data_IF_429047884280
#
_entry.id   IF_429047884280
#
_cell.length_a   1.000
_cell.length_b   1.000
_cell.length_c   1.000
_cell.angle_alpha   90.00
_cell.angle_beta   90.00
_cell.angle_gamma   90.00
#
_symmetry.space_group_name_H-M   'P 1'
#
loop_
_entity.id
_entity.type
_entity.pdbx_description
1 polymer ?
#
# COMPACT_ATOMS: atom_id res chain seq x y z
N UNK A 1 -8.57 20.37 8.36
CA UNK A 1 -9.03 19.64 6.86
C UNK A 1 -10.18 18.87 6.94
N UNK A 2 -10.63 18.27 8.05
CA UNK A 2 -11.15 17.41 8.18
C UNK A 2 -12.95 17.71 7.70
N UNK A 3 -13.28 19.17 7.43
CA UNK A 3 -14.66 19.44 7.51
C UNK A 3 -14.77 19.79 6.42
N UNK A 4 -13.67 20.51 5.14
CA UNK A 4 -13.89 20.16 4.11
C UNK A 4 -13.94 19.32 3.39
N UNK A 5 -13.24 18.35 3.79
CA UNK A 5 -13.27 17.00 3.08
C UNK A 5 -14.87 15.90 3.30
N UNK A 6 -15.43 16.10 4.63
CA UNK A 6 -16.89 15.72 4.89
C UNK A 6 -17.46 16.47 3.91
N UNK A 7 -17.65 17.30 4.13
CA UNK A 7 -18.76 18.44 3.03
C UNK A 7 -18.44 17.92 1.36
N UNK A 8 -17.27 17.89 0.93
CA UNK A 8 -17.09 17.01 -0.01
C UNK A 8 -17.70 15.74 -0.51
N UNK A 9 -17.50 14.85 0.36
CA UNK A 9 -17.87 13.88 0.69
C UNK A 9 -19.49 13.62 0.52
N UNK A 10 -20.16 14.17 1.72
CA UNK A 10 -21.66 13.73 1.99
C UNK A 10 -22.56 14.44 1.02
N UNK A 11 -22.23 15.98 0.65
CA UNK A 11 -22.94 16.74 0.42
C UNK A 11 -22.92 17.02 -1.08
N UNK A 12 -21.45 16.89 -1.65
CA UNK A 12 -20.76 16.68 -3.43
C UNK A 12 -21.24 15.63 -4.01
N UNK A 13 -20.74 14.62 -3.30
CA UNK A 13 -20.42 13.83 -4.37
C UNK A 13 -21.42 12.45 -3.86
N UNK A 14 -21.91 12.20 -2.08
CA UNK A 14 -22.51 11.50 -2.00
C UNK A 14 -24.07 11.55 -2.60
N UNK A 15 -24.48 13.07 -2.26
CA UNK A 15 -25.23 13.60 -2.81
C UNK A 15 -25.98 13.57 -4.36
N UNK A 16 -24.57 13.92 -5.21
CA UNK A 16 -24.53 13.82 -6.64
C UNK A 16 -24.91 11.97 -6.80
N UNK A 17 -24.69 11.25 -6.05
CA UNK A 17 -24.78 9.79 -6.50
C UNK A 17 -26.27 9.48 -5.63
N UNK A 18 -26.51 9.80 -4.52
CA UNK A 18 -27.83 9.20 -4.19
C UNK A 18 -28.93 10.18 -4.92
N UNK A 19 -28.90 11.64 -5.43
CA UNK A 19 -30.01 12.38 -5.95
C UNK A 19 -30.31 11.83 -7.51
N UNK A 20 -31.75 12.01 -7.76
CA UNK A 20 -32.27 11.21 -9.03
C UNK A 20 -31.28 11.66 -10.33
N UNK A 21 -30.36 12.27 -10.49
CA UNK A 21 -29.19 12.07 -11.28
C UNK A 21 -28.67 10.64 -11.99
N UNK A 22 -28.51 9.87 -10.54
CA UNK A 22 -27.85 8.57 -10.89
C UNK A 22 -28.93 7.43 -10.29
N UNK A 23 -29.10 8.00 -8.95
CA UNK A 23 -30.12 7.09 -8.08
C UNK A 23 -30.30 5.90 -7.80
N UNK A 24 -28.23 6.01 -7.59
CA UNK A 24 -27.77 4.22 -7.86
C UNK A 24 -27.78 4.24 -6.06
N UNK A 25 -27.68 4.56 -4.38
CA UNK A 25 -27.38 4.59 -3.88
C UNK A 25 -28.82 3.67 -2.94
N UNK A 26 -28.46 2.21 -2.55
CA UNK A 26 -29.16 1.99 -1.77
C UNK A 26 -30.51 1.15 -2.39
N UNK A 27 -29.68 1.21 -3.71
CA UNK A 27 -30.85 0.72 -4.54
C UNK A 27 -30.66 -0.98 -4.79
N UNK A 28 -29.63 -1.42 -4.18
CA UNK A 28 -29.18 -3.19 -4.38
C UNK A 28 -28.83 -3.34 -5.85
N UNK A 29 -28.79 -2.59 -6.62
CA UNK A 29 -28.83 -3.12 -8.30
C UNK A 29 -27.34 -2.85 -8.38
N UNK A 30 -26.38 -2.55 -7.83
CA UNK A 30 -24.76 -2.64 -7.56
C UNK A 30 -24.78 -3.56 -6.88
N UNK A 31 -24.29 -4.70 -6.72
CA UNK A 31 -23.79 -5.43 -5.98
C UNK A 31 -22.39 -5.93 -6.37
N UNK A 32 -21.53 -5.90 -5.20
CA UNK A 32 -19.58 -6.64 -5.60
C UNK A 32 -19.83 -7.67 -5.96
N UNK A 33 -18.68 -8.61 -6.94
CA UNK A 33 -19.07 -9.59 -6.61
C UNK A 33 -18.53 -10.63 -5.30
N UNK A 34 -18.90 -11.15 -4.83
CA UNK A 34 -19.06 -12.22 -3.46
C UNK A 34 -17.66 -12.31 -3.27
N UNK A 35 -16.54 -12.60 -3.88
CA UNK A 35 -15.05 -12.84 -3.10
C UNK A 35 -14.85 -11.29 -3.51
N UNK A 36 -15.39 -10.25 -3.72
CA UNK A 36 -14.86 -8.43 -3.08
C UNK A 36 -14.63 -8.47 -1.58
N UNK A 37 -13.09 -8.29 -1.03
CA UNK A 37 -13.22 -7.80 0.33
C UNK A 37 -13.81 -6.28 0.63
N UNK A 38 -14.62 -6.27 1.52
CA UNK A 38 -15.25 -5.33 1.89
C UNK A 38 -16.70 -5.30 2.97
N UNK A 39 -17.32 -6.28 2.63
CA UNK A 39 -18.65 -6.16 3.04
C UNK A 39 -18.60 -7.79 4.06
N UNK A 40 -18.45 -7.06 5.67
CA UNK A 40 -18.88 -8.08 6.39
C UNK A 40 -20.21 -8.10 7.17
N UNK A 41 -21.30 -7.54 6.28
CA UNK A 41 -22.77 -6.92 6.09
C UNK A 41 -23.61 -8.05 5.30
N UNK A 42 -22.50 -8.69 4.82
CA UNK A 42 -23.30 -9.53 4.00
C UNK A 42 -24.48 -8.90 2.91
N UNK A 43 -24.37 -7.60 2.57
CA UNK A 43 -25.25 -7.16 1.64
C UNK A 43 -24.62 -6.88 0.25
N UNK A 44 -23.18 -7.13 0.37
CA UNK A 44 -22.70 -6.94 -1.47
C UNK A 44 -22.80 -5.72 -1.72
N UNK A 45 -23.23 -4.68 -1.31
CA UNK A 45 -23.95 -3.80 -2.01
C UNK A 45 -22.77 -2.53 -2.19
N UNK A 46 -22.28 -2.34 -3.32
CA UNK A 46 -21.14 -1.37 -3.63
C UNK A 46 -21.66 0.14 -2.96
N UNK A 47 -22.94 0.79 -3.20
CA UNK A 47 -23.14 2.06 -2.88
C UNK A 47 -24.21 1.56 -1.82
N UNK A 48 -23.86 1.05 -0.17
CA UNK A 48 -25.07 0.85 0.45
C UNK A 48 -26.00 2.67 1.17
N UNK A 49 -24.74 3.56 1.26
CA UNK A 49 -25.29 5.02 1.52
C UNK A 49 -24.86 5.32 1.33
N UNK A 50 -24.84 7.37 1.85
CA UNK A 50 -24.85 8.37 0.83
C UNK A 50 -22.86 8.31 1.03
N UNK A 51 -22.19 8.25 2.27
CA UNK A 51 -21.45 8.41 2.82
C UNK A 51 -20.14 7.91 2.27
N UNK A 52 -20.92 6.76 2.19
CA UNK A 52 -20.05 5.30 1.45
C UNK A 52 -19.55 5.34 0.02
N UNK A 53 -20.70 6.00 -0.67
CA UNK A 53 -20.90 6.46 -2.35
C UNK A 53 -20.16 7.47 -2.27
N UNK A 54 -20.21 8.49 -1.18
CA UNK A 54 -19.46 9.71 -1.88
C UNK A 54 -17.79 9.45 -1.33
N UNK A 55 -17.65 8.66 -0.63
CA UNK A 55 -15.76 8.64 0.27
C UNK A 55 -15.24 7.29 -1.45
N UNK A 56 -16.10 6.63 -1.93
CA UNK A 56 -15.70 5.98 -3.59
C UNK A 56 -15.44 6.62 -4.47
N UNK A 57 -16.45 8.44 -4.22
CA UNK A 57 -16.55 8.52 -6.01
C UNK A 57 -15.29 9.74 -5.22
N UNK A 58 -14.83 10.32 -3.80
CA UNK A 58 -14.14 10.97 -3.84
C UNK A 58 -12.99 10.77 -3.87
N UNK A 59 -12.53 9.40 -3.76
CA UNK A 59 -11.19 8.72 -3.76
C UNK A 59 -10.93 8.71 -5.17
N UNK A 60 -12.12 8.46 -6.25
CA UNK A 60 -11.73 7.92 -7.64
C UNK A 60 -11.22 9.28 -8.13
N UNK A 61 -11.68 10.58 -7.61
CA UNK A 61 -11.56 11.96 -7.94
C UNK A 61 -10.65 12.23 -7.85
N UNK A 62 -10.01 11.71 -6.62
CA UNK A 62 -8.83 12.58 -6.08
C UNK A 62 -7.61 11.82 -6.94
N UNK A 63 -8.07 10.29 -6.73
CA UNK A 63 -6.88 9.68 -7.84
C UNK A 63 -6.64 10.04 -9.30
N UNK A 64 -7.67 10.32 -9.81
CA UNK A 64 -7.69 11.52 -11.01
C UNK A 64 -6.46 12.30 -11.27
N UNK A 65 -6.86 13.34 -10.13
CA UNK A 65 -6.20 14.40 -10.40
C UNK A 65 -5.04 14.11 -9.39
N UNK A 66 -4.75 13.43 -8.48
CA UNK A 66 -3.25 13.00 -8.90
C UNK A 66 -2.43 12.47 -9.86
N UNK A 67 -3.02 11.32 -10.78
CA UNK A 67 -2.66 10.59 -11.86
C UNK A 67 -2.61 11.88 -12.87
N UNK A 68 -3.45 12.85 -13.10
CA UNK A 68 -2.81 13.97 -13.77
C UNK A 68 -1.84 15.03 -13.89
N UNK A 69 -1.91 15.14 -12.57
CA UNK A 69 -0.17 16.44 -11.92
C UNK A 69 0.99 15.08 -12.40
N UNK A 70 0.87 14.20 -11.23
CA UNK A 70 1.92 13.57 -11.29
C UNK A 70 2.88 12.79 -12.83
N UNK A 71 1.15 12.76 -13.68
CA UNK A 71 1.96 12.20 -14.91
C UNK A 71 2.10 13.56 -15.99
N UNK A 72 1.44 14.76 -15.74
CA UNK A 72 2.34 15.83 -16.00
C UNK A 72 3.82 16.22 -15.70
N UNK A 73 3.90 16.14 -14.87
CA UNK A 73 4.96 16.61 -13.73
C UNK A 73 6.38 15.37 -14.27
N UNK A 74 5.64 14.02 -14.67
CA UNK A 74 6.86 12.46 -15.16
C UNK A 74 7.08 12.93 -16.60
N UNK A 75 6.37 13.47 -17.44
CA UNK A 75 6.20 13.89 -18.48
C UNK A 75 7.00 15.30 -19.09
N UNK A 76 6.69 16.04 -18.34
CA UNK A 76 7.91 17.54 -18.32
C UNK A 76 9.46 16.88 -17.82
N UNK A 77 9.53 16.25 -16.98
CA UNK A 77 10.98 15.20 -16.32
C UNK A 77 11.24 14.58 -17.20
N UNK A 78 10.71 13.80 -18.25
CA UNK A 78 11.16 13.09 -19.35
C UNK A 78 11.49 14.13 -20.46
N UNK A 79 10.95 15.38 -20.63
CA UNK A 79 10.94 16.61 -21.68
C UNK A 79 12.50 16.99 -20.93
N UNK A 80 12.68 17.27 -19.99
CA UNK A 80 13.96 17.95 -19.39
C UNK A 80 15.36 16.71 -19.99
N UNK A 81 14.47 15.74 -19.63
CA UNK A 81 15.34 14.41 -19.81
C UNK A 81 15.95 14.30 -21.07
N UNK A 82 15.29 14.78 -22.07
CA UNK A 82 15.88 14.55 -23.56
C UNK A 82 17.10 15.52 -24.44
N UNK A 83 17.28 16.35 -23.36
CA UNK A 83 18.33 17.76 -23.78
C UNK A 83 19.50 16.95 -22.81
N UNK A 84 19.97 15.73 -23.07
CA UNK A 84 21.25 15.22 -22.20
C UNK A 84 22.41 16.05 -23.07
N UNK A 85 22.41 16.61 -23.91
CA UNK A 85 23.17 17.15 -24.92
C UNK A 85 23.77 18.40 -23.67
N UNK A 86 22.75 18.89 -22.88
CA UNK A 86 23.73 20.25 -22.27
C UNK A 86 24.23 20.07 -21.39
N UNK A 87 23.91 18.68 -20.35
CA UNK A 87 25.19 17.97 -19.40
C UNK A 87 25.75 16.75 -20.05
N UNK A 88 26.65 17.13 -20.99
CA UNK A 88 27.61 16.38 -21.09
C UNK A 88 27.80 15.41 -21.17
N UNK A 89 27.55 14.47 -22.81
CA UNK A 89 27.70 13.38 -23.04
C UNK A 89 29.15 12.82 -22.46
N UNK A 90 29.64 11.43 -21.78
CA UNK A 90 30.54 11.40 -20.78
C UNK A 90 30.57 11.74 -19.88
N UNK A 91 29.59 11.07 -18.77
CA UNK A 91 29.82 11.17 -17.26
C UNK A 91 31.14 9.70 -17.42
N UNK A 92 32.07 10.10 -17.94
CA UNK A 92 33.53 9.16 -17.92
C UNK A 92 34.03 9.83 -17.11
N UNK A 93 33.53 10.40 -16.54
CA UNK A 93 33.81 10.85 -14.61
C UNK A 93 34.20 8.98 -14.02
N UNK A 94 35.67 8.43 -14.00
CA UNK A 94 35.47 7.18 -13.41
C UNK A 94 34.49 6.68 -12.06
N UNK A 95 33.15 6.76 -12.29
CA UNK A 95 32.17 6.73 -11.59
C UNK A 95 32.79 4.74 -11.04
N UNK A 96 33.44 4.88 -10.07
CA UNK A 96 34.07 3.71 -9.52
C UNK A 96 32.63 2.65 -9.34
N UNK A 97 32.62 1.78 -9.78
CA UNK A 97 31.65 0.42 -9.80
C UNK A 97 30.76 0.64 -8.81
N UNK A 98 31.09 0.84 -7.22
CA UNK A 98 30.12 0.68 -6.13
C UNK A 98 29.12 1.83 -6.63
N UNK A 99 29.45 3.10 -6.63
CA UNK A 99 28.57 4.27 -7.13
C UNK A 99 27.47 3.77 -7.72
N UNK A 100 27.21 2.75 -8.50
CA UNK A 100 26.37 2.16 -9.20
C UNK A 100 25.66 1.03 -8.76
N UNK A 101 26.38 -0.36 -8.58
CA UNK A 101 26.00 -1.21 -8.26
C UNK A 101 25.59 -1.09 -6.65
N UNK A 102 25.83 -0.24 -5.57
CA UNK A 102 25.15 0.08 -4.62
C UNK A 102 23.90 0.80 -4.72
N UNK A 103 23.62 1.77 -4.98
CA UNK A 103 22.60 2.33 -5.64
C UNK A 103 21.23 1.36 -6.08
N UNK A 104 22.00 0.50 -7.18
CA UNK A 104 20.95 -0.41 -7.92
C UNK A 104 20.98 -1.86 -7.15
N UNK A 105 21.69 -1.96 -6.39
CA UNK A 105 21.05 -3.14 -5.21
C UNK A 105 20.07 -2.58 -4.61
N UNK A 106 20.28 -1.50 -3.79
CA UNK A 106 18.95 -0.77 -2.80
C UNK A 106 17.96 -0.42 -3.43
N UNK A 107 17.86 -0.12 -4.68
CA UNK A 107 16.56 -0.09 -5.47
C UNK A 107 15.64 -1.49 -5.52
N UNK A 108 16.72 -2.30 -6.22
CA UNK A 108 16.11 -3.88 -6.02
C UNK A 108 15.79 -4.04 -4.98
N UNK A 109 16.25 -4.31 -4.12
CA UNK A 109 15.94 -4.83 -2.44
C UNK A 109 14.86 -3.76 -1.95
N UNK A 110 14.42 -2.69 -2.55
CA UNK A 110 13.50 -2.04 -1.75
C UNK A 110 12.39 -2.08 -2.85
N UNK A 111 12.39 -2.74 -4.32
CA UNK A 111 11.43 -3.10 -4.63
C UNK A 111 10.97 -4.47 -4.49
N UNK A 112 12.09 -5.28 -3.95
CA UNK A 112 11.82 -6.63 -4.07
C UNK A 112 10.42 -6.84 -2.35
N UNK A 113 10.83 -5.64 -1.41
CA UNK A 113 10.37 -5.31 0.00
C UNK A 113 9.12 -5.20 -0.52
N UNK A 114 8.99 -4.44 -1.57
CA UNK A 114 7.85 -3.62 -1.95
C UNK A 114 6.84 -4.72 -2.58
N UNK A 115 7.25 -6.02 -3.31
CA UNK A 115 6.50 -6.63 -4.14
C UNK A 115 6.37 -8.17 -2.94
N UNK A 116 7.14 -8.39 -1.94
CA UNK A 116 6.83 -9.10 -0.74
C UNK A 116 5.75 -8.55 -0.03
N UNK A 117 5.53 -7.33 0.50
CA UNK A 117 4.60 -7.21 1.39
C UNK A 117 3.19 -7.29 -0.13
N UNK A 118 3.02 -7.38 -0.85
CA UNK A 118 2.06 -7.57 -1.86
C UNK A 118 1.42 -8.88 -1.18
N UNK A 119 2.39 -9.80 -0.53
CA UNK A 119 1.70 -11.12 0.03
C UNK A 119 1.58 -11.27 1.69
N UNK A 120 1.76 -9.71 1.98
CA UNK A 120 1.97 -9.85 3.28
C UNK A 120 0.69 -9.34 3.73
N UNK A 121 -0.41 -10.57 4.96
CA UNK A 121 -1.56 -9.51 5.57
C UNK A 121 -1.16 -8.13 6.31
N UNK A 122 -2.19 -7.31 6.44
CA UNK A 122 -1.41 -6.36 6.83
C UNK A 122 -3.02 -5.45 6.99
N UNK A 123 -3.29 -4.81 8.58
CA UNK A 123 -4.89 -4.07 8.39
C UNK A 123 -4.50 -2.52 7.45
N UNK A 124 -3.82 -2.57 6.77
CA UNK A 124 -3.17 -1.41 5.47
C UNK A 124 -3.22 -1.92 4.10
N UNK A 125 -2.99 -3.20 4.37
CA UNK A 125 -2.90 -4.28 2.81
C UNK A 125 -4.48 -3.65 2.16
N UNK A 126 -4.68 -4.19 1.04
CA UNK A 126 -5.48 -4.36 -0.05
C UNK A 126 -5.98 -6.07 0.30
N UNK A 127 -4.98 -6.88 0.54
CA UNK A 127 -5.30 -8.18 0.17
C UNK A 127 -6.18 -8.74 1.59
N UNK A 128 -6.93 -9.20 1.24
CA UNK A 128 -7.96 -10.59 2.41
C UNK A 128 -7.38 -11.75 2.87
N UNK A 129 -7.36 -11.85 4.06
CA UNK A 129 -6.40 -12.66 4.93
C UNK A 129 -6.94 -14.34 4.85
N UNK A 130 -6.40 -15.70 4.37
CA UNK A 130 -7.05 -16.91 4.36
C UNK A 130 -6.24 -17.55 5.37
N UNK A 131 -7.43 -18.68 6.13
CA UNK A 131 -7.08 -19.32 7.04
C UNK A 131 -7.10 -20.77 6.11
N UNK A 132 -6.28 -20.99 5.93
CA UNK A 132 -6.73 -23.23 5.92
C UNK A 132 -7.32 -23.58 7.09
N UNK A 133 -8.45 -24.47 6.53
CA UNK A 133 -9.25 -25.60 7.81
C UNK A 133 -8.25 -26.22 7.57
N UNK A 134 -7.50 -26.71 9.33
CA UNK A 134 -7.10 -27.54 9.31
C UNK A 134 -8.41 -28.41 10.13
N UNK A 135 -8.24 -30.06 9.55
CA UNK A 135 -9.71 -30.71 9.94
C UNK A 135 -10.00 -31.37 11.54
N UNK A 136 -9.13 -29.90 12.13
CA UNK A 136 -9.36 -30.61 14.07
C UNK A 136 -10.41 -29.45 14.69
N UNK A 137 -11.05 -28.34 13.92
CA UNK A 137 -11.90 -27.67 14.43
C UNK A 137 -13.28 -27.61 14.31
N UNK A 138 -13.56 -28.94 14.42
CA UNK A 138 -14.99 -29.09 14.42
C UNK A 138 -16.07 -29.33 15.47
N UNK A 139 -15.22 -29.11 16.70
CA UNK A 139 -15.71 -29.37 17.84
C UNK A 139 -16.39 -28.81 19.28
N UNK A 140 -15.88 -27.56 18.79
CA UNK A 140 -15.99 -25.60 19.96
C UNK A 140 -17.23 -25.54 19.76
N UNK A 141 -18.14 -25.18 20.88
CA UNK A 141 -19.65 -24.95 20.85
C UNK A 141 -19.78 -23.32 20.53
N UNK A 142 -19.94 -23.18 19.32
CA UNK A 142 -20.26 -22.04 18.96
C UNK A 142 -20.66 -21.86 17.22
N UNK A 143 -21.18 -22.52 16.31
CA UNK A 143 -21.12 -22.60 15.00
C UNK A 143 -22.21 -21.79 14.65
N UNK A 144 -22.42 -20.16 14.80
CA UNK A 144 -22.67 -19.53 13.34
C UNK A 144 -22.41 -20.26 12.43
N UNK A 145 -23.26 -20.28 11.85
CA UNK A 145 -22.90 -20.78 10.05
C UNK A 145 -22.13 -19.98 9.68
N UNK A 146 -20.50 -20.64 9.16
CA UNK A 146 -20.13 -19.80 8.15
C UNK A 146 -20.72 -19.66 7.00
N UNK A 147 -21.01 -18.36 6.50
CA UNK A 147 -22.27 -18.54 5.57
C UNK A 147 -21.61 -18.55 4.14
N UNK A 148 -22.41 -19.06 3.31
CA UNK A 148 -22.14 -19.94 2.36
C UNK A 148 -21.51 -18.66 1.44
N UNK A 149 -20.34 -19.01 1.05
CA UNK A 149 -19.00 -17.80 0.05
C UNK A 149 -18.06 -17.60 0.63
N UNK A 150 -17.68 -18.12 2.20
CA UNK A 150 -16.49 -17.68 2.46
C UNK A 150 -15.24 -18.91 2.57
N UNK A 151 -15.82 -19.84 1.55
CA UNK A 151 -14.74 -21.19 1.86
C UNK A 151 -14.75 -21.22 0.50
N UNK A 152 -13.42 -21.11 -0.16
CA UNK A 152 -13.17 -21.55 -1.32
C UNK A 152 -11.90 -22.58 -1.07
N UNK A 153 -11.80 -23.93 -1.85
CA UNK A 153 -11.17 -24.91 -2.07
C UNK A 153 -10.70 -25.45 -0.34
N UNK A 154 -11.43 -25.17 1.27
CA UNK A 154 -11.28 -25.89 2.16
C UNK A 154 -10.39 -24.44 2.71
N UNK A 155 -10.09 -23.25 2.11
CA UNK A 155 -9.72 -22.43 2.47
C UNK A 155 -10.82 -21.12 2.93
N UNK A 156 -10.88 -20.80 4.17
CA UNK A 156 -12.16 -19.68 4.78
C UNK A 156 -11.37 -18.48 5.19
N UNK A 157 -11.75 -17.06 4.38
CA UNK A 157 -11.31 -15.58 5.04
C UNK A 157 -11.55 -15.55 6.37
N UNK A 158 -10.30 -14.99 6.94
CA UNK A 158 -10.30 -14.42 8.00
C UNK A 158 -9.43 -13.16 8.13
N UNK A 159 -10.34 -12.23 8.21
CA UNK A 159 -9.62 -10.69 8.21
C UNK A 159 -9.58 -10.10 9.16
N UNK A 160 -9.57 -11.22 10.33
CA UNK A 160 -9.25 -10.84 11.77
C UNK A 160 -7.51 -10.93 12.33
N UNK A 161 -6.71 -11.55 10.92
CA UNK A 161 -5.06 -11.88 10.80
C UNK A 161 -4.65 -10.23 10.69
N UNK A 162 -5.72 -9.97 9.56
CA UNK A 162 -5.03 -8.56 9.42
C UNK A 162 -4.21 -7.65 10.91
N UNK A 163 -5.23 -8.14 11.70
CA UNK A 163 -4.67 -6.98 13.15
C UNK A 163 -3.03 -7.56 13.91
N UNK A 164 -2.96 -8.50 13.52
CA UNK A 164 -1.90 -9.60 14.20
C UNK A 164 -0.73 -8.73 13.14
N UNK A 165 0.40 -8.58 13.85
CA UNK A 165 2.04 -8.07 13.46
C UNK A 165 2.36 -9.02 12.59
N UNK A 166 2.89 -9.53 11.74
CA UNK A 166 3.03 -11.09 11.34
C UNK A 166 4.05 -10.40 9.54
N UNK A 167 5.21 -11.60 9.73
CA UNK A 167 5.96 -11.11 8.21
C UNK A 167 6.89 -9.93 8.86
N UNK A 168 6.21 -9.13 6.97
CA UNK A 168 7.22 -8.01 7.30
C UNK A 168 6.36 -6.77 8.38
N UNK A 169 5.19 -6.36 8.16
CA UNK A 169 4.74 -6.08 9.27
C UNK A 169 5.52 -5.67 11.18
N UNK A 170 6.35 -7.19 11.27
CA UNK A 170 6.77 -6.96 12.20
C UNK A 170 8.44 -5.99 11.84
N UNK A 171 8.87 -5.91 10.46
CA UNK A 171 10.10 -4.89 10.39
C UNK A 171 9.51 -3.59 10.30
N UNK A 172 8.41 -3.27 9.63
CA UNK A 172 7.98 -2.01 9.48
C UNK A 172 6.36 -1.95 9.10
N UNK A 173 5.60 -1.43 10.13
CA UNK A 173 4.04 -1.06 9.51
C UNK A 173 3.59 -0.93 8.04
N UNK A 174 5.05 -0.34 7.50
CA UNK A 174 4.45 0.66 6.26
C UNK A 174 5.09 -0.72 5.27
N UNK A 175 4.92 -1.83 5.03
CA UNK A 175 6.37 -2.56 4.16
C UNK A 175 6.36 -2.46 2.94
N UNK A 176 4.90 -2.22 2.53
CA UNK A 176 4.69 -1.65 1.10
C UNK A 176 5.03 -0.45 0.06
N UNK A 177 4.75 0.63 0.98
CA UNK A 177 5.58 2.52 0.74
C UNK A 177 7.08 2.54 1.23
N UNK A 178 7.31 2.46 2.56
CA UNK A 178 8.57 2.76 2.84
C UNK A 178 9.71 2.29 1.97
N UNK A 179 9.39 1.10 1.57
CA UNK A 179 10.75 0.65 0.30
C UNK A 179 10.89 1.89 -0.91
N UNK A 180 10.03 2.66 -0.74
CA UNK A 180 10.02 3.70 -1.95
C UNK A 180 11.03 4.80 -1.46
N UNK A 181 11.31 4.77 -0.56
CA UNK A 181 12.21 5.84 0.49
C UNK A 181 13.47 5.56 -0.13
N UNK A 182 14.06 4.48 -0.10
CA UNK A 182 15.75 3.88 -0.17
C UNK A 182 15.67 3.67 -2.04
N UNK A 183 14.21 3.61 -1.90
CA UNK A 183 14.46 3.39 -3.79
C UNK A 183 14.70 4.60 -4.55
N UNK A 184 13.48 5.43 -4.24
CA UNK A 184 14.01 6.84 -4.46
C UNK A 184 14.96 7.72 -4.91
N UNK A 185 15.54 7.78 -3.70
CA UNK A 185 17.39 7.96 -3.37
C UNK A 185 18.13 7.12 -4.41
N UNK A 186 17.73 6.23 -4.38
CA UNK A 186 18.94 5.34 -5.24
C UNK A 186 18.55 5.57 -6.68
N UNK A 187 17.38 5.33 -7.30
CA UNK A 187 16.69 6.03 -8.32
C UNK A 187 17.36 7.60 -8.88
N UNK A 188 17.42 8.64 -7.67
CA UNK A 188 17.88 9.71 -8.38
C UNK A 188 19.50 9.43 -8.72
N UNK A 189 19.82 9.11 -7.91
CA UNK A 189 21.58 8.60 -8.40
C UNK A 189 21.66 8.25 -9.82
N UNK A 190 20.90 6.78 -9.75
CA UNK A 190 21.28 6.24 -11.18
C UNK A 190 20.34 7.05 -12.08
N UNK A 191 19.61 7.30 -12.03
CA UNK A 191 19.30 8.37 -13.20
C UNK A 191 19.89 9.54 -13.52
N UNK A 192 21.43 9.82 -13.21
CA UNK A 192 22.26 10.91 -12.84
C UNK A 192 22.72 11.87 -11.64
N UNK A 193 21.41 11.54 -11.37
CA UNK A 193 22.04 12.53 -10.08
C UNK A 193 21.76 14.20 -10.29
N UNK A 194 21.03 14.30 -11.29
CA UNK A 194 20.88 15.88 -11.57
C UNK A 194 19.42 16.45 -10.99
N UNK A 195 19.62 17.60 -10.61
CA UNK A 195 18.75 18.21 -9.51
C UNK A 195 17.28 17.94 -10.00
N UNK A 196 16.82 17.56 -11.60
CA UNK A 196 15.94 17.02 -11.69
C UNK A 196 14.91 15.74 -11.18
N UNK A 197 16.56 15.20 -11.11
CA UNK A 197 16.10 13.23 -10.51
C UNK A 197 15.82 13.47 -8.85
N UNK A 198 16.89 14.71 -8.73
CA UNK A 198 16.85 14.78 -7.09
C UNK A 198 15.73 15.08 -6.55
N UNK A 199 15.36 15.90 -7.16
CA UNK A 199 13.67 16.91 -7.15
C UNK A 199 12.23 15.99 -7.40
N UNK A 200 12.28 15.06 -8.54
CA UNK A 200 11.44 13.79 -8.61
C UNK A 200 11.82 12.96 -7.60
N UNK A 201 12.58 11.86 -7.70
CA UNK A 201 12.65 10.66 -7.19
C UNK A 201 13.01 11.16 -5.60
N UNK A 202 13.66 12.14 -5.45
CA UNK A 202 13.94 12.35 -3.94
C UNK A 202 12.03 12.98 -2.76
N UNK A 203 11.49 13.98 -3.64
CA UNK A 203 10.26 14.47 -3.70
C UNK A 203 9.48 13.01 -3.36
N UNK A 204 9.28 12.19 -4.10
CA UNK A 204 8.50 11.04 -4.34
C UNK A 204 8.70 10.11 -2.86
N UNK A 205 10.11 10.03 -2.81
CA UNK A 205 10.35 9.43 -0.89
C UNK A 205 9.77 10.73 0.09
N UNK A 206 10.53 11.77 0.01
CA UNK A 206 9.33 12.84 1.08
C UNK A 206 8.19 12.32 0.73
N UNK A 207 7.33 12.35 0.24
CA UNK A 207 6.13 11.87 -0.28
C UNK A 207 5.59 10.77 0.52
N UNK A 208 6.47 9.28 0.39
CA UNK A 208 5.85 8.42 0.77
C UNK A 208 6.30 8.46 2.73
N UNK A 209 7.25 8.94 2.52
CA UNK A 209 7.20 9.28 4.41
C UNK A 209 6.24 9.85 5.08
N UNK A 210 6.17 11.50 4.30
CA UNK A 210 4.67 11.98 4.52
C UNK A 210 3.35 11.00 4.49
N UNK A 211 2.71 10.53 3.90
CA UNK A 211 1.65 10.05 3.24
C UNK A 211 1.80 8.83 4.13
N UNK A 212 2.54 7.90 4.78
CA UNK A 212 2.74 6.66 5.67
C UNK A 212 2.15 7.58 6.89
N UNK A 213 3.41 8.64 7.42
CA UNK A 213 3.11 9.43 8.56
C UNK A 213 1.69 9.94 8.65
N UNK A 214 0.98 10.52 7.64
CA UNK A 214 -0.58 11.42 7.65
C UNK A 214 -1.86 10.29 7.74
N UNK A 215 -1.23 8.84 7.23
CA UNK A 215 -1.95 7.43 7.16
C UNK A 215 -2.34 7.17 9.02
N UNK A 216 -0.88 6.82 9.37
CA UNK A 216 -0.94 6.88 11.11
C UNK A 216 -1.48 7.99 11.96
N UNK A 217 -1.45 9.28 11.99
CA UNK A 217 -2.34 10.40 12.20
C UNK A 217 -3.49 10.10 12.06
N UNK A 218 -4.06 9.35 11.04
CA UNK A 218 -5.35 9.36 10.81
C UNK A 218 -5.74 8.10 11.52
N UNK A 219 -5.36 7.08 12.39
CA UNK A 219 -5.66 6.43 12.65
C UNK A 219 -5.55 6.78 14.36
N UNK A 220 -4.28 7.13 14.47
CA UNK A 220 -4.26 7.91 15.48
C UNK A 220 -5.41 8.90 16.38
N UNK A 221 -5.91 9.37 15.72
CA UNK A 221 -7.14 10.12 15.51
C UNK A 221 -8.14 9.58 15.42
N UNK A 222 -8.49 8.16 15.72
CA UNK A 222 -9.67 7.92 15.43
C UNK A 222 -10.89 8.39 14.13
N UNK A 223 -10.08 9.04 13.46
CA UNK A 223 -10.71 9.93 12.03
C UNK A 223 -11.57 8.08 10.90
N UNK A 224 -11.65 7.16 11.30
CA UNK A 224 -11.83 6.36 10.16
C UNK A 224 -10.50 4.69 9.87
N UNK A 225 -11.69 3.77 9.66
CA UNK A 225 -10.14 2.68 9.56
C UNK A 225 -10.17 3.23 8.19
N UNK A 226 -8.29 2.68 7.92
CA UNK A 226 -7.32 2.86 6.64
C UNK A 226 -7.98 1.71 6.06
N UNK A 227 -9.18 1.98 4.90
CA UNK A 227 -9.30 0.72 4.26
C UNK A 227 -10.89 0.93 3.94
N UNK A 228 -10.93 -0.30 2.93
CA UNK A 228 -12.74 -0.78 2.71
C UNK A 228 -13.75 -1.79 3.57
N UNK A 229 -13.45 -1.27 5.03
CA UNK A 229 -13.86 -2.32 5.98
C UNK A 229 -15.02 -1.19 6.08
N UNK A 230 -16.74 -1.72 5.93
CA UNK A 230 -17.42 -1.21 6.52
C UNK A 230 -18.32 -1.68 7.93
N UNK A 231 -18.54 -0.99 8.64
CA UNK A 231 -19.04 -1.89 10.31
C UNK A 231 -19.74 -1.06 10.87
N UNK A 232 -21.05 -1.32 11.69
CA UNK A 232 -22.04 -0.79 12.71
C UNK A 232 -21.00 -0.24 13.91
N UNK A 233 -21.74 0.45 14.96
CA UNK A 233 -21.11 1.49 15.70
C UNK A 233 -20.73 0.28 16.54
N UNK A 234 -20.89 -0.96 17.04
CA UNK A 234 -20.52 -1.33 17.99
C UNK A 234 -19.17 -2.00 17.69
N UNK A 235 -19.04 -3.36 16.30
CA UNK A 235 -17.87 -3.56 15.42
C UNK A 235 -16.72 -2.81 15.39
N UNK A 236 -17.10 -1.36 14.84
CA UNK A 236 -15.93 -0.22 15.15
C UNK A 236 -15.32 -0.03 16.07
N UNK A 237 -15.58 -0.27 17.25
CA UNK A 237 -15.32 0.17 19.19
C UNK A 237 -13.91 -1.25 18.91
N UNK A 238 -14.41 -2.56 18.40
CA UNK A 238 -13.52 -3.84 18.87
C UNK A 238 -12.29 -3.44 17.42
N UNK A 239 -12.55 -3.06 16.46
CA UNK A 239 -11.64 -3.27 15.44
C UNK A 239 -10.76 -2.20 16.03
N UNK A 240 -11.44 -0.54 16.33
CA UNK A 240 -10.46 0.05 16.86
C UNK A 240 -9.02 -0.18 17.73
N UNK A 241 -9.82 -1.02 18.63
CA UNK A 241 -8.98 -1.42 19.89
C UNK A 241 -8.00 -2.15 18.97
N UNK A 242 -8.33 -3.44 18.43
CA UNK A 242 -7.60 -4.19 17.55
C UNK A 242 -6.62 -3.80 16.82
N UNK A 243 -6.71 -2.62 15.96
CA UNK A 243 -5.53 -2.24 15.21
C UNK A 243 -4.95 -0.53 16.04
N UNK A 244 -5.44 -0.28 17.00
CA UNK A 244 -4.65 0.02 18.30
C UNK A 244 -3.08 -0.75 18.87
N UNK A 245 -3.86 -1.95 19.07
CA UNK A 245 -2.95 -2.54 19.51
C UNK A 245 -1.58 -3.34 18.27
N UNK A 246 -2.16 -3.44 16.85
CA UNK A 246 -1.41 -3.57 16.15
C UNK A 246 -0.34 -2.45 15.69
N UNK A 247 -1.27 -1.01 16.47
CA UNK A 247 0.01 0.00 16.04
C UNK A 247 0.92 0.12 17.10
N UNK A 248 0.33 -0.39 18.75
CA UNK A 248 1.43 -0.66 19.65
C UNK A 248 2.61 -0.76 19.79
N UNK A 249 1.86 -2.49 18.83
CA UNK A 249 3.25 -3.63 18.54
C UNK A 249 4.31 -3.26 17.17
N UNK A 250 3.74 -2.61 16.40
CA UNK A 250 4.35 -1.73 15.28
C UNK A 250 5.40 -0.84 15.22
N UNK A 251 5.98 -0.60 14.07
CA UNK A 251 6.80 0.71 14.45
C UNK A 251 6.73 0.89 12.80
N UNK A 252 6.67 2.84 12.80
CA UNK A 252 7.08 3.49 11.47
C UNK A 252 7.82 3.16 10.87
N UNK A 253 9.36 3.36 11.58
CA UNK A 253 10.65 3.25 11.01
C UNK A 253 10.90 1.75 10.89
N UNK A 254 11.84 1.31 9.88
CA UNK A 254 12.11 -0.33 10.12
C UNK A 254 13.10 -0.84 11.05
N UNK A 255 12.35 -1.62 11.30
CA UNK A 255 13.17 -2.59 12.90
C UNK A 255 13.00 -1.67 13.91
N UNK A 256 12.40 -0.37 14.25
CA UNK A 256 11.96 0.20 15.62
C UNK A 256 11.44 -0.24 16.22
N UNK A 257 10.53 -1.08 16.14
CA UNK A 257 9.94 -1.97 17.11
C UNK A 257 10.69 -3.03 17.80
N UNK A 258 11.28 -3.86 17.33
CA UNK A 258 12.53 -4.87 17.53
C UNK A 258 13.60 -4.22 18.78
N UNK A 259 13.95 -2.98 18.16
CA UNK A 259 15.23 -2.36 19.08
C UNK A 259 14.51 -1.69 20.24
N UNK A 260 12.91 -1.39 19.92
CA UNK A 260 12.24 -1.23 21.25
C UNK A 260 12.02 -2.01 22.50
N UNK A 261 12.43 -3.17 21.67
CA UNK A 261 11.69 -5.02 22.55
C UNK A 261 10.06 -4.83 22.26
N UNK A 262 9.61 -4.33 21.50
CA UNK A 262 7.90 -4.13 21.78
C UNK A 262 7.98 -5.94 20.21
N UNK A 263 8.79 -6.06 19.57
CA UNK A 263 9.07 -7.08 18.60
C UNK A 263 10.59 -8.10 18.89
N UNK A 264 10.40 -9.76 19.11
CA UNK A 264 11.39 -10.37 19.02
C UNK A 264 12.03 -10.54 17.90
N UNK A 265 13.39 -10.38 17.69
CA UNK A 265 13.94 -10.78 16.79
C UNK A 265 14.34 -12.58 16.34
N UNK A 266 13.41 -13.20 17.12
CA UNK A 266 13.25 -14.71 16.52
C UNK A 266 12.43 -14.83 15.97
N UNK A 267 11.35 -14.42 16.17
CA UNK A 267 9.86 -14.16 15.45
C UNK A 267 9.49 -13.48 14.11
N UNK A 268 11.13 -12.30 14.18
CA UNK A 268 10.80 -11.47 12.85
C UNK A 268 11.71 -12.50 11.50
N UNK A 269 12.67 -13.31 12.62
CA UNK A 269 14.03 -14.25 11.12
C UNK A 269 13.01 -15.40 10.52
N UNK A 270 11.79 -16.02 11.69
CA UNK A 270 11.14 -16.95 11.78
C UNK A 270 10.07 -16.88 10.67
N UNK A 271 9.13 -15.82 10.83
CA UNK A 271 7.99 -15.15 10.28
C UNK A 271 8.63 -14.56 8.52
N UNK A 272 9.77 -14.09 8.33
CA UNK A 272 9.86 -13.48 7.42
C UNK A 272 9.77 -14.48 5.74
N UNK A 273 9.13 -13.59 5.07
CA UNK A 273 8.56 -14.77 4.13
C UNK A 273 9.89 -14.60 3.07
N UNK A 274 10.51 -15.64 3.09
CA UNK A 274 12.26 -15.59 2.54
C UNK A 274 11.67 -16.09 1.24
N UNK A 275 10.96 -16.65 0.78
CA UNK A 275 10.54 -17.52 -0.52
C UNK A 275 10.08 -16.58 -1.28
N UNK A 276 8.86 -15.60 -0.87
CA UNK A 276 8.19 -14.91 -2.21
C UNK A 276 9.40 -13.54 -1.78
N UNK A 277 10.18 -13.03 -1.11
CA UNK A 277 11.19 -12.28 -1.13
C UNK A 277 12.73 -13.04 -1.84
N UNK A 278 12.89 -14.12 -2.28
CA UNK A 278 13.97 -14.14 -3.14
C UNK A 278 13.23 -14.02 -4.88
N UNK A 279 12.20 -14.77 -5.17
CA UNK A 279 11.21 -14.90 -5.97
C UNK A 279 11.29 -13.13 -6.61
N UNK A 280 10.92 -12.09 -5.28
CA UNK A 280 10.60 -10.91 -5.95
C UNK A 280 11.79 -10.30 -6.38
N UNK A 281 13.07 -10.18 -5.93
CA UNK A 281 14.54 -9.67 -6.14
C UNK A 281 14.67 -10.08 -7.88
N UNK A 282 14.89 -11.10 -8.69
CA UNK A 282 14.39 -11.17 -9.80
C UNK A 282 13.79 -10.17 -10.69
N UNK A 283 12.39 -10.32 -10.01
CA UNK A 283 11.56 -9.69 -10.99
C UNK A 283 11.70 -7.94 -10.90
N UNK A 284 12.21 -7.70 -9.56
CA UNK A 284 12.25 -6.05 -9.61
C UNK A 284 13.94 -5.87 -10.05
N UNK A 285 14.71 -6.48 -10.16
CA UNK A 285 16.13 -6.21 -11.12
C UNK A 285 15.47 -5.95 -12.31
N UNK A 286 14.06 -6.98 -12.94
CA UNK A 286 14.13 -6.69 -14.15
C UNK A 286 13.20 -5.17 -14.47
N UNK A 287 12.02 -5.28 -13.20
CA UNK A 287 11.18 -3.93 -13.77
C UNK A 287 12.61 -2.74 -13.24
N UNK A 288 13.77 -2.45 -12.38
CA UNK A 288 14.53 -1.83 -12.12
C UNK A 288 15.21 -1.43 -13.44
N UNK A 289 15.51 -2.30 -14.07
CA UNK A 289 16.76 -2.40 -15.56
C UNK A 289 15.33 -1.81 -16.87
N UNK A 290 14.07 -2.10 -16.81
CA UNK A 290 13.49 -2.11 -17.69
C UNK A 290 12.49 -0.38 -17.36
N UNK A 291 13.30 0.40 -16.28
CA UNK A 291 12.38 1.24 -15.58
C UNK A 291 14.03 2.21 -16.20
N UNK A 292 15.46 2.18 -15.46
CA UNK A 292 16.10 2.57 -16.15
C UNK A 292 16.62 3.07 -17.46
N UNK A 293 16.24 1.88 -18.56
CA UNK A 293 16.24 2.18 -19.79
C UNK A 293 15.03 3.15 -20.11
N UNK A 294 13.83 2.89 -19.98
CA UNK A 294 13.05 3.85 -19.90
C UNK A 294 13.60 5.40 -19.71
N UNK A 295 13.63 5.81 -18.84
CA UNK A 295 14.61 6.92 -18.91
C UNK A 295 15.54 7.12 -19.51
N UNK A 296 15.88 6.08 -20.21
CA UNK A 296 17.29 6.38 -21.46
C UNK A 296 18.64 5.99 -20.73
N UNK A 297 18.89 5.56 -19.52
CA UNK A 297 20.22 5.27 -18.65
C UNK A 297 20.26 3.88 -19.16
N UNK A 298 21.79 4.03 -19.84
CA UNK A 298 22.15 2.41 -20.27
C UNK A 298 23.68 2.14 -18.87
N UNK A 299 23.46 1.34 -18.64
CA UNK A 299 24.52 1.01 -17.42
C UNK A 299 25.01 -0.81 -17.92
N UNK A 300 26.30 -0.99 -18.65
CA UNK A 300 26.61 -2.54 -18.62
C UNK A 300 27.07 -2.81 -17.19
N UNK A 301 25.95 -3.14 -16.79
CA UNK A 301 25.80 -3.74 -15.46
C UNK A 301 26.25 -5.86 -15.74
N UNK A 302 27.13 -6.04 -16.16
CA UNK A 302 27.70 -6.80 -16.32
C UNK A 302 28.76 -7.52 -17.74
#
# INVERSE_FOLDING_TARGET
MSAIRQILITNVFGQFLANDILGIVGTGKLRLPDFWPGDLLGTNELFPDIETAGRQLYRLFYTMVSFVTLGTSFSIYLALGSDRSIYGNSMDLGIESWMVTIPFAVAVLSGAFSLTSLVNASPLGLMPSFRAQTGEETNDVGAATVPAGNTLLGITRDDEMKFDPKGLTRITRHPLILPVVPWGFATAVLAGGRPADVILFGGLSLYAIAGCYCQDLRVLREEGSVGTTFFGSDESRIINKKLKSFYDQTSFLPFGAAVDGRQSWDSLTREFPILPFLIAIPFSFTIETAFLRFLGVEYNLF
#
